data_IF_908391933018
#
_entry.id   IF_908391933018
#
_cell.length_a   1.000
_cell.length_b   1.000
_cell.length_c   1.000
_cell.angle_alpha   90.00
_cell.angle_beta   90.00
_cell.angle_gamma   90.00
#
_symmetry.space_group_name_H-M   'P 1'
#
loop_
_entity.id
_entity.type
_entity.pdbx_description
1 polymer ?
#
# COMPACT_ATOMS: atom_id res chain seq x y z
N UNK A 1 13.38 -10.43 -10.04
CA UNK A 1 13.00 -10.57 -8.34
C UNK A 1 11.61 -11.05 -7.95
N UNK A 2 12.57 -12.36 -7.24
CA UNK A 2 10.67 -13.46 -6.85
C UNK A 2 9.67 -12.30 -5.92
N UNK A 3 9.03 -12.83 -6.55
CA UNK A 3 7.69 -12.42 -5.54
C UNK A 3 7.26 -13.37 -4.70
N UNK A 4 7.09 -12.62 -3.47
CA UNK A 4 7.29 -13.73 -2.01
C UNK A 4 5.55 -13.35 -1.95
N UNK A 5 4.99 -14.83 -2.05
CA UNK A 5 3.22 -14.83 -1.95
C UNK A 5 2.89 -14.80 -0.60
N UNK A 6 2.43 -13.28 -0.32
CA UNK A 6 1.74 -13.56 0.89
C UNK A 6 0.26 -14.19 1.25
N UNK A 7 0.16 -14.62 2.26
CA UNK A 7 -1.26 -15.20 2.40
C UNK A 7 -2.58 -14.28 1.93
N UNK A 8 -3.45 -15.08 1.50
CA UNK A 8 -4.43 -13.81 1.26
C UNK A 8 -5.32 -13.68 2.08
N UNK A 9 -5.47 -12.12 2.76
CA UNK A 9 -6.61 -11.44 3.31
C UNK A 9 -7.97 -11.88 2.43
N UNK A 10 -9.27 -12.42 3.75
CA UNK A 10 -10.22 -12.40 2.77
C UNK A 10 -11.02 -11.34 4.09
N UNK A 11 -11.53 -9.94 3.04
CA UNK A 11 -12.49 -8.72 3.22
C UNK A 11 -13.56 -9.42 3.87
N UNK A 12 -13.30 -9.61 5.36
CA UNK A 12 -14.70 -10.09 6.07
C UNK A 12 -15.89 -11.22 5.22
N UNK A 13 -15.51 -12.66 5.93
CA UNK A 13 -16.51 -13.55 5.86
C UNK A 13 -16.87 -13.33 7.47
N UNK A 14 -17.96 -12.82 7.67
CA UNK A 14 -18.79 -13.12 8.48
C UNK A 14 -18.85 -13.88 9.34
N UNK A 15 -18.69 -15.10 8.92
CA UNK A 15 -18.45 -16.31 9.68
C UNK A 15 -17.18 -16.75 10.52
N UNK A 16 -15.90 -16.31 10.23
CA UNK A 16 -14.66 -16.18 10.64
C UNK A 16 -13.77 -14.58 11.51
N UNK A 17 -15.35 -14.23 11.53
CA UNK A 17 -15.03 -12.19 11.92
C UNK A 17 -13.80 -12.13 12.70
N UNK A 18 -12.18 -11.48 12.39
CA UNK A 18 -11.61 -11.05 12.21
C UNK A 18 -10.87 -9.36 11.58
N UNK A 19 -10.43 -8.82 12.08
CA UNK A 19 -9.72 -7.74 11.72
C UNK A 19 -8.89 -7.59 11.47
N UNK A 20 -7.69 -7.26 10.57
CA UNK A 20 -6.54 -7.62 9.63
C UNK A 20 -5.64 -6.31 9.90
N UNK A 21 -4.65 -6.15 10.60
CA UNK A 21 -3.96 -5.46 11.15
C UNK A 21 -2.08 -5.44 10.20
N UNK A 22 -1.96 -5.09 9.21
CA UNK A 22 -1.14 -5.16 8.65
C UNK A 22 0.33 -3.63 9.13
N UNK A 23 1.07 -4.08 9.25
CA UNK A 23 2.59 -3.47 9.32
C UNK A 23 3.73 -3.65 8.80
N UNK A 24 3.94 -2.47 8.26
CA UNK A 24 4.97 -2.66 7.20
C UNK A 24 6.28 -1.70 7.62
N UNK A 25 7.85 -1.80 7.40
CA UNK A 25 9.08 -1.00 7.77
C UNK A 25 9.40 -1.14 6.44
N UNK A 26 9.50 -0.03 5.43
CA UNK A 26 9.95 0.33 4.25
C UNK A 26 10.78 1.70 4.28
N UNK A 27 12.15 1.63 3.47
CA UNK A 27 12.87 2.28 3.10
C UNK A 27 12.76 2.48 1.34
N UNK A 28 13.16 3.55 1.21
CA UNK A 28 13.82 3.55 -0.49
C UNK A 28 15.12 4.17 -0.85
N UNK A 29 16.11 3.15 -0.32
CA UNK A 29 17.32 4.08 -0.77
C UNK A 29 17.72 4.14 -1.70
N UNK A 30 17.30 3.95 -3.34
CA UNK A 30 17.61 4.82 -4.41
C UNK A 30 16.14 4.96 -4.60
N UNK A 31 15.76 6.27 -5.30
CA UNK A 31 14.41 6.59 -5.79
C UNK A 31 14.38 7.34 -7.09
N UNK A 32 13.83 7.02 -8.00
CA UNK A 32 13.24 8.88 -9.01
C UNK A 32 11.90 8.83 -8.98
N UNK A 33 11.95 10.11 -9.22
CA UNK A 33 10.22 11.11 -9.16
C UNK A 33 9.42 10.76 -10.23
N UNK A 34 9.97 9.85 -11.01
CA UNK A 34 9.10 8.91 -11.95
C UNK A 34 8.72 7.52 -11.40
N UNK A 35 8.80 6.69 -10.66
CA UNK A 35 8.62 5.86 -10.17
C UNK A 35 7.29 5.68 -9.95
N UNK A 36 6.81 4.46 -9.68
CA UNK A 36 5.94 3.93 -9.30
C UNK A 36 6.00 3.27 -7.85
N UNK A 37 5.30 3.22 -6.59
CA UNK A 37 5.53 2.60 -5.83
C UNK A 37 3.91 1.72 -5.52
N UNK A 38 3.72 0.51 -5.18
CA UNK A 38 2.77 0.31 -4.34
C UNK A 38 2.82 -0.77 -2.54
N UNK A 39 2.87 -0.45 -1.69
CA UNK A 39 3.15 -1.21 -0.66
C UNK A 39 0.87 -1.28 0.05
N UNK A 40 0.64 -2.28 0.05
CA UNK A 40 -0.44 -2.74 0.29
C UNK A 40 -1.45 -4.13 0.36
N UNK A 41 -2.78 -3.87 -0.09
CA UNK A 41 -3.53 -5.02 -0.57
C UNK A 41 -4.33 -5.05 -2.36
N UNK A 42 -4.37 -5.83 -3.22
CA UNK A 42 -4.92 -6.21 -3.98
C UNK A 42 -5.47 -7.69 -4.18
N UNK A 43 -6.75 -7.88 -4.45
CA UNK A 43 -7.30 -9.43 -5.00
C UNK A 43 -6.08 -10.02 -6.02
N UNK A 44 -5.62 -9.17 -7.18
CA UNK A 44 -4.02 -10.20 -7.96
C UNK A 44 -2.95 -10.67 -7.36
N UNK A 45 -2.73 -11.90 -7.00
CA UNK A 45 -1.69 -12.70 -6.37
C UNK A 45 -0.67 -12.19 -7.89
N UNK A 46 -0.87 -11.92 -8.58
CA UNK A 46 0.35 -11.51 -9.70
C UNK A 46 1.20 -10.77 -9.45
N UNK A 47 2.07 -10.56 -10.08
CA UNK A 47 3.24 -9.32 -9.96
C UNK A 47 2.45 -8.27 -11.00
N UNK A 48 2.45 -6.78 -10.35
CA UNK A 48 1.99 -5.94 -11.26
C UNK A 48 3.13 -5.31 -12.45
N UNK A 49 2.54 -5.49 -13.42
CA UNK A 49 3.41 -5.14 -14.59
C UNK A 49 4.06 -3.52 -14.66
N UNK A 50 5.51 -3.21 -14.87
CA UNK A 50 5.98 -2.25 -15.01
C UNK A 50 5.77 -0.73 -15.36
N UNK A 51 4.84 -1.35 -16.27
CA UNK A 51 3.94 0.01 -17.07
C UNK A 51 2.73 0.35 -16.47
N UNK A 52 2.26 -0.48 -15.51
CA UNK A 52 0.94 -0.29 -14.59
C UNK A 52 0.80 0.96 -14.01
N UNK A 53 0.14 2.35 -13.79
CA UNK A 53 -0.44 3.16 -12.40
C UNK A 53 -0.88 2.47 -11.64
N UNK A 54 -0.90 2.22 -10.17
CA UNK A 54 -1.20 2.10 -9.39
C UNK A 54 -2.42 2.15 -9.15
N UNK A 55 -3.00 3.54 -9.84
CA UNK A 55 -4.86 4.11 -9.62
C UNK A 55 -5.63 3.37 -10.47
N UNK A 56 -4.69 2.31 -11.30
CA UNK A 56 -5.67 1.90 -12.69
C UNK A 56 -6.08 0.54 -11.78
N UNK A 57 -5.41 0.11 -10.75
CA UNK A 57 -5.86 -1.36 -9.91
C UNK A 57 -6.91 -1.49 -8.96
N UNK A 58 -7.56 -2.16 -9.06
CA UNK A 58 -8.94 -2.60 -8.79
C UNK A 58 -8.92 -3.15 -7.41
N UNK A 59 -10.00 -3.08 -6.53
CA UNK A 59 -10.12 -4.28 -5.09
C UNK A 59 -8.81 -3.84 -4.38
N UNK A 60 -8.44 -2.92 -4.62
CA UNK A 60 -6.78 -2.35 -3.58
C UNK A 60 -6.88 -1.24 -2.26
N UNK A 61 -6.14 -1.35 -1.50
CA UNK A 61 -6.00 -0.83 -0.19
C UNK A 61 -4.32 -0.70 0.01
N UNK A 62 -3.98 0.94 0.13
CA UNK A 62 -2.43 0.67 0.61
C UNK A 62 -2.15 2.13 0.45
N UNK A 63 -0.81 2.56 0.06
CA UNK A 63 0.06 3.73 -0.15
C UNK A 63 0.36 2.89 -1.29
N UNK A 64 0.67 4.03 -2.04
CA UNK A 64 1.29 4.23 -3.62
C UNK A 64 1.45 5.48 -4.18
N UNK A 65 1.88 5.36 -5.12
CA UNK A 65 2.58 6.62 -6.83
C UNK A 65 2.27 5.98 -7.41
N UNK A 66 1.96 7.20 -8.49
CA UNK A 66 1.98 7.17 -10.10
C UNK A 66 2.91 7.88 -10.18
N UNK A 67 3.64 7.48 -11.82
CA UNK A 67 4.74 8.16 -11.69
C UNK A 67 4.59 9.75 -12.25
N UNK A 68 3.02 10.08 -12.12
CA UNK A 68 2.86 12.06 -12.21
C UNK A 68 2.65 11.88 -11.31
N UNK A 69 2.71 11.48 -10.15
CA UNK A 69 2.46 12.17 -8.61
C UNK A 69 3.61 12.53 -7.90
N UNK A 70 4.17 13.52 -6.91
CA UNK A 70 4.83 14.43 -6.57
C UNK A 70 5.24 13.27 -5.13
N UNK A 71 4.22 13.38 -4.39
CA UNK A 71 4.21 12.60 -2.98
C UNK A 71 3.34 11.33 -3.24
N UNK A 72 3.64 10.44 -1.93
CA UNK A 72 2.84 9.16 -1.52
C UNK A 72 1.04 9.59 -1.44
N UNK A 73 0.35 8.65 -2.01
CA UNK A 73 -0.85 8.69 -1.74
C UNK A 73 -1.42 7.65 -1.40
N UNK A 74 -2.59 7.76 -0.12
CA UNK A 74 -2.93 6.72 0.18
C UNK A 74 -3.92 6.31 -1.19
N UNK A 75 -4.46 5.25 -1.52
CA UNK A 75 -4.94 4.84 -2.80
C UNK A 75 -5.85 3.62 -2.31
N UNK A 76 -7.33 3.80 -2.80
CA UNK A 76 -8.36 3.18 -2.36
C UNK A 76 -9.23 2.64 -3.75
N UNK A 77 -9.41 1.45 -3.95
CA UNK A 77 -10.50 1.03 -5.27
C UNK A 77 -11.38 -0.15 -5.07
N UNK A 78 -12.90 -0.04 -5.60
CA UNK A 78 -13.59 -0.88 -5.32
C UNK A 78 -13.06 -1.94 -6.44
N UNK A 79 -14.36 -2.68 -7.15
CA UNK A 79 -14.21 -3.43 -8.10
C UNK A 79 -14.08 -2.91 -9.64
N UNK A 80 -14.22 -1.17 -9.26
CA UNK A 80 -14.17 -0.91 -11.03
C UNK A 80 -13.64 0.54 -11.12
N UNK A 81 -13.25 0.86 -12.06
CA UNK A 81 -12.92 2.66 -12.38
C UNK A 81 -11.52 2.85 -12.01
N UNK A 82 -11.03 3.98 -11.21
CA UNK A 82 -9.70 4.30 -11.52
C UNK A 82 -9.79 4.06 -9.67
N UNK A 83 -8.70 3.77 -8.93
CA UNK A 83 -8.37 4.51 -7.29
C UNK A 83 -8.68 6.02 -7.01
N UNK A 84 -9.10 6.06 -5.79
CA UNK A 84 -9.50 7.09 -5.29
C UNK A 84 -8.14 7.27 -4.71
N UNK A 85 -7.62 8.62 -4.81
CA UNK A 85 -6.37 9.07 -4.22
C UNK A 85 -6.49 10.47 -3.47
N UNK A 86 -5.77 9.96 -2.22
CA UNK A 86 -5.65 10.58 -1.21
C UNK A 86 -3.84 11.04 -1.08
N UNK A 87 -3.67 12.38 -1.07
CA UNK A 87 -2.52 13.28 -1.22
C UNK A 87 -2.09 12.92 0.64
N UNK A 88 -1.22 12.14 0.89
CA UNK A 88 -0.31 12.09 2.00
C UNK A 88 0.34 13.65 2.26
N UNK A 89 0.54 14.50 1.18
CA UNK A 89 1.83 15.76 1.45
C UNK A 89 3.26 15.47 1.59
N UNK A 90 3.80 13.83 1.53
CA UNK A 90 5.09 13.86 1.77
C UNK A 90 5.38 12.34 0.67
N UNK A 91 6.55 14.12 -0.03
CA UNK A 91 7.35 12.66 -1.27
C UNK A 91 8.70 12.28 -0.53
N UNK A 92 8.72 11.17 -0.89
CA UNK A 92 9.46 10.23 -0.56
C UNK A 92 10.89 10.48 -0.43
N UNK A 93 11.39 10.27 0.85
CA UNK A 93 12.94 10.72 1.54
C UNK A 93 13.76 8.96 1.13
N UNK A 94 14.89 9.30 0.64
CA UNK A 94 16.02 8.27 0.75
C UNK A 94 16.96 8.25 2.00
N UNK A 95 16.87 9.01 3.16
CA UNK A 95 17.07 8.69 4.01
C UNK A 95 16.29 8.52 5.31
N UNK A 96 14.97 8.48 4.72
CA UNK A 96 13.72 8.01 5.60
C UNK A 96 13.57 6.67 6.10
N UNK A 97 13.22 6.27 6.77
CA UNK A 97 12.61 4.49 6.89
C UNK A 97 10.40 5.00 7.29
N UNK A 98 10.39 4.26 6.46
CA UNK A 98 8.58 4.40 6.92
C UNK A 98 7.97 3.45 7.33
N UNK A 99 7.04 3.73 8.25
CA UNK A 99 6.53 2.95 9.30
C UNK A 99 4.80 2.91 8.46
N UNK A 100 4.01 1.95 7.54
CA UNK A 100 2.64 2.12 7.04
C UNK A 100 1.98 0.76 8.00
N UNK A 101 0.94 1.61 8.19
CA UNK A 101 -0.27 0.42 9.17
C UNK A 101 -1.42 0.42 8.54
N UNK A 102 -1.84 -0.34 7.90
CA UNK A 102 -3.07 -0.86 7.07
C UNK A 102 -4.02 -1.53 7.86
N UNK A 103 -5.24 -1.27 8.30
CA UNK A 103 -5.63 -1.71 9.44
C UNK A 103 -7.60 -2.13 8.48
N UNK A 104 -7.68 -3.62 9.09
CA UNK A 104 -9.32 -3.63 8.26
C UNK A 104 -9.74 -4.31 9.11
N UNK A 105 -11.14 -3.35 9.56
CA UNK A 105 -12.16 -4.75 10.70
C UNK A 105 -12.49 -5.13 10.07
N UNK A 106 -13.44 -6.04 10.92
CA UNK A 106 -14.13 -7.26 10.80
C UNK A 106 -15.42 -7.12 9.68
N UNK A 107 -15.93 -5.87 10.43
CA UNK A 107 -16.90 -5.33 9.37
C UNK A 107 -17.26 -4.25 8.45
N UNK A 108 -15.93 -4.75 7.41
CA UNK A 108 -15.23 -3.95 6.52
C UNK A 108 -16.53 -2.63 5.89
N UNK A 109 -16.87 -1.56 6.88
CA UNK A 109 -17.20 -0.62 6.87
C UNK A 109 -16.55 0.53 6.32
N UNK A 110 -15.29 0.69 6.72
CA UNK A 110 -14.02 1.47 6.57
C UNK A 110 -12.79 0.85 6.67
N UNK A 111 -11.76 1.24 5.45
CA UNK A 111 -10.39 0.86 5.66
C UNK A 111 -9.67 1.82 6.89
N UNK A 112 -8.69 1.99 7.19
CA UNK A 112 -7.79 2.39 8.21
C UNK A 112 -6.55 2.62 7.73
N UNK A 113 -5.76 3.22 7.73
CA UNK A 113 -4.58 3.84 7.28
C UNK A 113 -3.75 4.62 8.13
N UNK A 114 -2.31 4.31 8.63
CA UNK A 114 -1.60 5.45 8.97
C UNK A 114 0.11 5.67 8.43
N UNK A 115 0.65 6.27 8.21
CA UNK A 115 1.93 6.11 7.55
C UNK A 115 2.90 7.24 8.54
N UNK A 116 4.00 6.34 9.16
CA UNK A 116 4.96 7.27 10.22
C UNK A 116 6.07 7.30 9.48
N UNK A 117 7.10 8.31 9.72
CA UNK A 117 8.14 8.66 9.71
C UNK A 117 9.38 8.51 10.13
N UNK A 118 9.85 7.60 10.43
CA UNK A 118 11.41 6.95 10.77
C UNK A 118 12.57 7.69 10.63
N UNK A 119 13.25 9.25 11.13
CA UNK A 119 14.42 9.53 11.33
C UNK A 119 14.84 8.90 12.46
N UNK A 120 16.30 9.18 12.73
CA UNK A 120 17.16 8.78 13.39
C UNK A 120 17.25 9.21 14.81
N UNK A 121 16.23 9.75 15.03
CA UNK A 121 15.65 10.64 16.15
C UNK A 121 14.18 10.37 16.63
N UNK A 122 13.43 10.59 15.98
CA UNK A 122 12.33 10.63 15.45
C UNK A 122 11.49 9.06 14.76
N UNK A 123 10.15 9.41 15.33
CA UNK A 123 9.12 8.41 14.99
C UNK A 123 7.60 9.07 14.61
N UNK A 124 7.62 9.66 14.06
CA UNK A 124 6.30 10.83 13.93
C UNK A 124 5.17 10.46 12.77
N UNK A 125 4.05 10.10 13.86
CA UNK A 125 3.30 9.86 12.82
C UNK A 125 2.51 10.94 11.70
N UNK A 126 2.72 11.09 10.54
CA UNK A 126 2.64 12.14 9.45
C UNK A 126 1.41 12.13 8.50
N UNK A 127 0.67 10.99 8.33
CA UNK A 127 -0.47 11.19 7.66
C UNK A 127 -1.24 9.74 8.11
N UNK A 128 -2.40 10.05 8.28
CA UNK A 128 -3.61 8.79 8.17
C UNK A 128 -4.92 9.00 7.04
N UNK A 129 -5.57 8.10 7.24
CA UNK A 129 -7.04 7.66 5.88
C UNK A 129 -7.89 6.70 6.53
N UNK A 130 -8.92 7.38 6.32
CA UNK A 130 -10.18 6.56 6.29
C UNK A 130 -11.07 6.78 5.79
N UNK A 131 -10.98 5.28 4.73
CA UNK A 131 -11.71 5.20 3.61
C UNK A 131 -12.86 4.81 3.84
N UNK A 132 -14.21 4.70 3.86
CA UNK A 132 -15.42 4.23 3.91
C UNK A 132 -16.42 4.06 2.60
N UNK A 133 -16.08 4.49 1.12
CA UNK A 133 -16.53 4.80 -0.16
C UNK A 133 -15.35 4.23 -0.83
N UNK A 134 -16.01 3.75 -2.14
CA UNK A 134 -15.04 2.75 -3.13
C UNK A 134 -13.84 1.63 -2.78
N UNK A 135 -14.19 1.37 -1.59
CA UNK A 135 -13.01 0.06 -1.03
C UNK A 135 -13.63 -1.23 -1.58
N UNK A 136 -13.06 -2.22 -1.80
CA UNK A 136 -12.61 -3.36 -2.15
C UNK A 136 -14.50 -3.93 -1.31
N UNK A 137 -15.27 -4.73 -1.98
CA UNK A 137 -16.53 -5.51 -1.28
C UNK A 137 -16.26 -6.54 -0.35
N UNK A 138 -17.28 -6.08 0.59
CA UNK A 138 -16.63 -7.81 1.39
C UNK A 138 -17.18 -9.10 0.95
N UNK A 139 -16.11 -9.77 1.75
CA UNK A 139 -16.06 -11.52 0.84
C UNK A 139 -15.18 -11.23 -0.40
N UNK A 140 -14.21 -9.83 -0.59
CA UNK A 140 -12.83 -9.97 -1.81
C UNK A 140 -11.98 -10.30 -1.05
N UNK A 141 -11.65 -10.93 -2.01
CA UNK A 141 -10.03 -11.90 -1.39
C UNK A 141 -8.58 -11.19 -1.55
N UNK A 142 -7.93 -10.19 -0.81
CA UNK A 142 -7.24 -9.66 -1.19
C UNK A 142 -5.91 -10.20 -0.59
N UNK A 143 -4.30 -9.77 -1.24
CA UNK A 143 -3.09 -10.65 -1.08
C UNK A 143 -2.21 -8.94 -1.04
N UNK A 144 -1.47 -9.34 -0.21
CA UNK A 144 -0.45 -8.58 -0.17
C UNK A 144 0.41 -8.33 -1.29
N UNK A 145 0.48 -7.24 -1.96
CA UNK A 145 1.74 -6.82 -2.50
C UNK A 145 2.54 -5.17 -2.24
N UNK A 146 4.05 -5.53 -2.63
CA UNK A 146 4.86 -4.73 -2.41
C UNK A 146 5.24 -4.74 -4.16
N UNK A 147 5.54 -3.40 -4.05
CA UNK A 147 5.86 -2.92 -6.07
C UNK A 147 6.53 -1.99 -5.67
N UNK A 148 8.10 -1.75 -6.80
CA UNK A 148 8.47 -0.60 -6.98
C UNK A 148 8.65 -0.84 -8.54
N UNK A 149 8.77 0.13 -9.23
CA UNK A 149 8.97 0.23 -10.80
C UNK A 149 9.67 1.82 -11.37
N UNK A 150 10.31 2.05 -12.27
CA UNK A 150 10.73 3.00 -13.20
C UNK A 150 9.55 3.01 -14.43
N UNK A 151 9.16 4.22 -14.53
CA UNK A 151 8.28 4.19 -15.48
C UNK A 151 8.87 4.03 -17.03
N UNK A 152 10.53 4.33 -16.64
CA UNK A 152 11.52 4.27 -18.00
C UNK A 152 12.71 4.43 -17.94
N UNK A 153 13.33 2.97 -18.10
CA UNK A 153 14.47 2.08 -18.40
C UNK A 153 15.60 2.40 -17.85
N UNK A 154 16.22 3.33 -16.61
CA UNK A 154 17.51 3.22 -15.98
C UNK A 154 17.80 3.81 -15.24
N UNK A 155 17.05 4.76 -14.50
CA UNK A 155 17.03 4.90 -13.52
C UNK A 155 17.14 3.62 -12.00
N UNK A 156 17.82 3.73 -11.15
CA UNK A 156 18.57 2.94 -10.14
C UNK A 156 17.52 2.77 -9.20
N UNK A 157 16.64 1.94 -9.03
CA UNK A 157 15.70 2.07 -7.95
C UNK A 157 15.81 1.01 -6.67
N UNK A 158 15.68 1.38 -5.03
CA UNK A 158 15.72 0.15 -4.40
C UNK A 158 14.51 0.40 -3.29
N UNK A 159 13.64 -0.46 -2.76
CA UNK A 159 12.91 -1.11 -1.84
C UNK A 159 13.49 -1.31 -0.97
N UNK A 160 14.01 -1.31 0.60
CA UNK A 160 14.20 -2.27 1.91
C UNK A 160 12.90 -2.47 2.34
N UNK A 161 13.01 -3.56 2.47
CA UNK A 161 11.61 -4.38 3.38
C UNK A 161 12.70 -4.56 4.80
N UNK A 162 12.46 -4.03 6.09
CA UNK A 162 12.65 -4.49 6.98
C UNK A 162 11.78 -4.93 7.75
N UNK A 163 10.43 -4.99 7.89
CA UNK A 163 9.74 -5.97 8.48
C UNK A 163 8.42 -5.80 8.16
N UNK A 164 7.81 -6.63 7.79
CA UNK A 164 6.25 -7.01 7.66
C UNK A 164 5.47 -8.36 8.58
N UNK A 165 4.88 -7.90 9.27
CA UNK A 165 3.58 -8.25 10.17
C UNK A 165 2.61 -8.16 9.78
N UNK A 166 1.68 -9.28 9.90
CA UNK A 166 0.46 -9.48 9.63
C UNK A 166 -0.26 -9.56 10.76
N UNK A 167 -1.40 -8.97 11.36
CA UNK A 167 -2.17 -9.81 12.62
C UNK A 167 -3.54 -9.93 12.36
N UNK A 168 -4.18 -11.23 12.64
CA UNK A 168 -5.58 -11.30 12.24
C UNK A 168 -6.43 -11.74 13.69
N UNK A 169 -7.55 -10.65 14.07
CA UNK A 169 -7.97 -10.59 15.40
C UNK A 169 -9.25 -11.33 15.01
#
# INVERSE_FOLDING_TARGET
>A
MGNSQASGLIMNDSVYGGGTLLTMVVGFPAYASTERVFQGYQTSNSAIANNVDISTLTNMFGIGKDTGDTNLQWMHNDGSGTATKVDTGIAVNTNNVYTIELFVPSDSTAMYGALYEMTKTTNALISTITASTNIPALGTRLFFQQFISTAAGTASISLAIISTVEENY
#
